data_IF_615942254590
#
_entry.id   IF_615942254590
#
_cell.length_a   1.000
_cell.length_b   1.000
_cell.length_c   1.000
_cell.angle_alpha   90.00
_cell.angle_beta   90.00
_cell.angle_gamma   90.00
#
_symmetry.space_group_name_H-M   'P 1'
#
loop_
_entity.id
_entity.type
_entity.pdbx_description
1 polymer ?
#
# COMPACT_ATOMS: atom_id res chain seq x y z
N UNK A 1 4.24 -20.03 13.65
CA UNK A 1 3.03 -19.08 13.88
C UNK A 1 1.79 -19.46 13.14
N UNK A 2 0.33 -19.91 13.69
CA UNK A 2 -0.80 -20.75 13.39
C UNK A 2 -1.07 -18.77 12.95
N UNK A 3 -2.05 -18.77 12.05
CA UNK A 3 -2.99 -17.43 11.54
C UNK A 3 -3.73 -18.04 11.93
N UNK A 4 -4.39 -16.51 12.42
CA UNK A 4 -5.87 -16.34 13.17
C UNK A 4 -6.96 -15.77 12.69
N UNK A 5 -7.61 -16.42 11.90
CA UNK A 5 -9.11 -15.64 10.97
C UNK A 5 -9.81 -14.55 11.58
N UNK A 6 -10.22 -14.85 12.55
CA UNK A 6 -10.92 -13.95 13.70
C UNK A 6 -10.20 -12.51 13.76
N UNK A 7 -8.66 -12.62 14.21
CA UNK A 7 -7.53 -11.48 14.27
C UNK A 7 -7.22 -10.78 13.01
N UNK A 8 -7.41 -11.79 11.74
CA UNK A 8 -7.47 -10.56 10.61
C UNK A 8 -8.71 -9.82 10.30
N UNK A 9 -9.81 -10.46 10.57
CA UNK A 9 -11.14 -9.90 10.15
C UNK A 9 -11.30 -8.43 11.40
N UNK A 10 -10.97 -8.85 12.07
CA UNK A 10 -10.77 -7.82 13.28
C UNK A 10 -10.35 -6.76 12.55
N UNK A 11 -8.97 -7.22 12.26
CA UNK A 11 -8.37 -5.53 11.83
C UNK A 11 -8.77 -4.60 9.91
N UNK A 12 -9.05 -6.13 9.07
CA UNK A 12 -9.97 -5.74 8.03
C UNK A 12 -11.41 -4.89 8.31
N UNK A 13 -12.45 -5.49 9.77
CA UNK A 13 -12.91 -4.28 9.62
C UNK A 13 -12.84 -2.75 10.32
N UNK A 14 -11.68 -2.79 10.96
CA UNK A 14 -11.41 -1.07 11.33
C UNK A 14 -10.94 -0.74 9.76
N UNK A 15 -10.48 -1.66 8.77
CA UNK A 15 -10.10 -0.83 7.51
C UNK A 15 -11.26 -0.56 6.82
N UNK A 16 -12.31 -1.61 6.84
CA UNK A 16 -13.60 -1.39 5.63
C UNK A 16 -13.85 0.07 5.45
N UNK A 17 -14.30 0.77 6.21
CA UNK A 17 -14.26 2.80 5.30
C UNK A 17 -13.15 2.99 4.45
N UNK A 18 -11.99 2.82 4.88
CA UNK A 18 -11.17 3.12 3.76
C UNK A 18 -10.83 2.11 2.75
N UNK A 19 -11.13 0.90 2.60
CA UNK A 19 -10.83 0.04 1.52
C UNK A 19 -12.22 0.30 0.67
N UNK A 20 -13.28 0.57 1.19
CA UNK A 20 -14.61 1.11 0.16
C UNK A 20 -14.44 1.91 -0.53
N UNK A 21 -14.22 3.68 0.33
CA UNK A 21 -13.78 4.44 -0.44
C UNK A 21 -12.26 4.55 -1.77
N UNK A 22 -11.33 3.69 -1.42
CA UNK A 22 -10.38 3.78 -1.92
C UNK A 22 -10.57 2.76 -3.01
N UNK A 23 -11.57 1.57 -2.92
CA UNK A 23 -11.78 0.38 -4.22
C UNK A 23 -13.13 1.59 -5.32
N UNK A 24 -13.65 2.21 -4.49
CA UNK A 24 -14.98 3.28 -5.26
C UNK A 24 -13.51 4.27 -5.98
N UNK A 25 -12.77 4.90 -5.82
CA UNK A 25 -11.81 5.65 -6.52
C UNK A 25 -10.77 4.95 -7.05
N UNK A 26 -10.56 4.17 -7.01
CA UNK A 26 -9.68 2.96 -7.96
C UNK A 26 -10.48 2.54 -9.21
N UNK A 27 -11.70 2.07 -8.99
CA UNK A 27 -13.00 1.82 -10.14
C UNK A 27 -13.04 3.13 -10.86
N UNK A 28 -13.61 3.83 -10.40
CA UNK A 28 -13.57 5.65 -10.96
C UNK A 28 -12.77 5.89 -11.71
N UNK A 29 -11.36 5.87 -11.43
CA UNK A 29 -10.30 6.31 -12.14
C UNK A 29 -9.73 5.88 -12.57
N UNK A 30 -10.13 4.45 -13.09
CA UNK A 30 -9.90 3.84 -14.45
C UNK A 30 -10.50 3.38 -15.58
N UNK A 31 -11.43 4.04 -15.14
CA UNK A 31 -13.03 3.98 -15.87
C UNK A 31 -13.02 5.32 -16.29
N UNK A 32 -12.53 6.53 -15.86
CA UNK A 32 -12.79 7.74 -16.42
C UNK A 32 -11.32 8.45 -16.91
N UNK A 33 -10.16 7.53 -16.72
CA UNK A 33 -9.18 8.35 -17.11
C UNK A 33 -8.31 7.15 -18.01
N UNK A 34 -8.78 7.44 -19.88
CA UNK A 34 -8.30 6.43 -20.05
C UNK A 34 -6.78 6.69 -20.69
N UNK A 35 -6.52 7.77 -21.18
CA UNK A 35 -4.91 8.31 -21.32
C UNK A 35 -3.41 8.31 -20.75
N UNK A 36 -3.82 8.25 -19.55
CA UNK A 36 -2.99 8.41 -18.15
C UNK A 36 -2.28 7.65 -17.81
N UNK A 37 -2.48 6.15 -18.80
CA UNK A 37 -1.59 4.65 -18.07
C UNK A 37 0.31 4.69 -18.72
N UNK A 38 0.93 6.28 -17.98
CA UNK A 38 2.13 5.77 -17.68
C UNK A 38 2.32 6.06 -16.30
N UNK A 39 2.90 4.66 -15.85
CA UNK A 39 3.20 4.37 -14.53
C UNK A 39 3.32 6.13 -13.40
N UNK A 40 3.74 7.39 -14.23
CA UNK A 40 4.13 8.82 -13.84
C UNK A 40 2.78 9.48 -13.90
N UNK A 41 1.11 8.95 -13.43
CA UNK A 41 0.24 9.27 -13.21
C UNK A 41 0.75 10.12 -11.19
N UNK A 42 0.43 11.42 -11.49
CA UNK A 42 0.81 11.63 -10.60
C UNK A 42 -0.58 11.97 -9.13
N UNK A 43 -1.34 11.52 -9.98
CA UNK A 43 -3.01 11.69 -9.15
C UNK A 43 -2.88 10.01 -8.17
N UNK A 44 -2.65 8.63 -9.15
CA UNK A 44 -2.15 7.68 -8.46
C UNK A 44 -1.28 7.37 -7.50
N UNK A 45 -0.02 7.83 -7.64
CA UNK A 45 0.91 8.66 -6.59
C UNK A 45 0.42 9.38 -5.52
N UNK A 46 -0.12 10.14 -5.28
CA UNK A 46 -0.83 10.98 -4.40
C UNK A 46 -1.79 10.40 -3.83
N UNK A 47 -2.87 8.86 -4.43
CA UNK A 47 -3.75 8.42 -3.85
C UNK A 47 -2.64 7.21 -3.38
N UNK A 48 -2.00 6.48 -3.95
CA UNK A 48 -1.35 5.09 -3.04
C UNK A 48 -0.64 5.55 -1.83
N UNK A 49 -0.14 7.77 -1.60
CA UNK A 49 0.37 7.58 -0.29
C UNK A 49 -0.51 7.80 0.38
N UNK A 50 -1.78 8.71 0.56
CA UNK A 50 -3.35 8.88 1.08
C UNK A 50 -3.96 7.54 1.80
N UNK A 51 -3.70 6.57 0.61
CA UNK A 51 -4.24 5.47 1.07
C UNK A 51 -3.26 4.66 2.25
N UNK A 52 -2.34 4.27 1.46
CA UNK A 52 -1.10 4.23 2.70
C UNK A 52 -0.88 4.75 4.08
N UNK A 53 -0.69 5.91 4.01
CA UNK A 53 -1.10 6.77 5.13
C UNK A 53 -2.40 6.35 6.12
N UNK A 54 -3.57 6.09 5.21
CA UNK A 54 -4.84 6.01 6.43
C UNK A 54 -4.61 4.30 6.57
N UNK A 55 -3.99 3.10 6.07
CA UNK A 55 -3.87 1.80 6.62
C UNK A 55 -3.68 1.97 7.75
N UNK A 56 -1.66 2.66 7.90
CA UNK A 56 -1.15 2.57 8.61
C UNK A 56 -1.79 3.24 10.03
N UNK A 57 -1.98 4.39 9.84
CA UNK A 57 -2.28 5.44 10.97
C UNK A 57 -3.81 4.63 11.40
N UNK A 58 -4.86 3.82 10.52
CA UNK A 58 -5.81 2.98 11.69
C UNK A 58 -5.06 1.84 12.14
N UNK A 59 -4.72 1.29 11.58
CA UNK A 59 -3.78 -0.03 12.29
C UNK A 59 -2.83 0.24 13.07
N UNK A 60 -2.28 0.69 13.22
CA UNK A 60 -1.13 1.96 14.28
C UNK A 60 -1.82 2.41 15.25
N UNK A 61 -2.98 2.41 15.59
CA UNK A 61 -3.78 2.35 16.86
C UNK A 61 -3.01 1.66 18.44
N UNK A 62 -1.75 1.42 18.50
CA UNK A 62 -1.40 0.57 19.60
C UNK A 62 -1.83 1.31 21.17
N UNK A 63 -2.21 2.32 21.57
CA UNK A 63 -2.79 2.76 22.36
C UNK A 63 -4.24 2.99 22.49
N UNK A 64 -5.27 2.27 21.57
CA UNK A 64 -6.78 2.03 21.58
C UNK A 64 -6.79 0.95 22.77
N UNK A 65 -7.79 1.35 23.25
CA UNK A 65 -8.29 0.13 24.08
C UNK A 65 -8.97 -0.88 23.54
N UNK A 66 -9.09 -0.72 22.26
CA UNK A 66 -9.46 -2.20 21.34
C UNK A 66 -8.15 -3.30 21.44
N UNK A 67 -6.86 -2.78 21.79
CA UNK A 67 -5.21 -2.66 21.42
C UNK A 67 -5.00 -3.63 22.43
N UNK A 68 -5.11 -2.85 23.69
CA UNK A 68 -5.07 -3.31 24.83
C UNK A 68 -5.48 -4.69 25.61
N UNK A 69 -7.10 -4.38 24.88
CA UNK A 69 -8.09 -5.58 24.97
C UNK A 69 -7.91 -7.33 23.95
N UNK A 70 -6.96 -7.11 22.91
CA UNK A 70 -7.03 -7.89 22.21
C UNK A 70 -5.57 -8.86 22.90
N UNK A 71 -4.19 -8.21 23.80
CA UNK A 71 -3.28 -8.10 23.93
C UNK A 71 -3.99 -8.99 25.39
N UNK A 72 -4.49 -8.20 26.15
CA UNK A 72 -5.57 -9.45 27.32
C UNK A 72 -5.59 -10.33 26.95
N UNK A 73 -6.43 -10.74 25.67
CA UNK A 73 -6.69 -12.21 25.37
C UNK A 73 -5.85 -13.47 25.05
N UNK A 74 -4.34 -12.83 24.87
CA UNK A 74 -3.20 -13.83 24.92
C UNK A 74 -2.46 -14.00 23.70
N UNK A 75 -2.39 -13.10 22.73
CA UNK A 75 -2.29 -12.75 21.76
C UNK A 75 -0.68 -12.28 22.09
N UNK A 76 0.32 -13.08 21.22
CA UNK A 76 1.71 -12.56 21.03
C UNK A 76 1.94 -10.64 20.42
N UNK A 77 2.69 -10.19 20.77
CA UNK A 77 2.93 -8.32 20.20
C UNK A 77 3.46 -9.00 18.86
N UNK A 78 4.17 -10.37 18.49
CA UNK A 78 4.18 -10.35 17.10
C UNK A 78 3.52 -10.70 16.27
N UNK A 79 2.47 -11.70 16.80
CA UNK A 79 1.27 -12.40 16.27
C UNK A 79 0.39 -10.81 15.84
N UNK A 80 0.00 -10.11 16.60
CA UNK A 80 -0.35 -8.59 16.28
C UNK A 80 0.01 -7.64 15.26
N UNK A 81 1.58 -7.94 15.20
CA UNK A 81 2.11 -6.79 14.23
C UNK A 81 2.12 -8.01 12.45
N UNK A 82 2.12 -9.39 12.57
CA UNK A 82 2.02 -10.16 11.06
C UNK A 82 0.53 -9.67 10.87
N UNK A 83 -0.69 -9.98 12.04
CA UNK A 83 -1.54 -9.50 11.41
C UNK A 83 -1.73 -8.19 10.64
N UNK A 84 -1.65 -7.19 11.37
CA UNK A 84 -1.51 -5.61 10.60
C UNK A 84 -0.86 -5.73 9.53
N UNK A 85 0.42 -6.42 9.13
CA UNK A 85 1.26 -6.03 8.80
C UNK A 85 0.12 -6.92 6.95
N UNK A 86 -0.33 -7.83 7.19
CA UNK A 86 -1.09 -9.02 6.55
C UNK A 86 -2.27 -8.23 6.46
N UNK A 87 -2.92 -7.42 7.16
CA UNK A 87 -3.95 -6.87 6.82
C UNK A 87 -4.00 -5.58 6.05
N UNK A 88 -2.79 -4.53 5.60
CA UNK A 88 -2.44 -4.03 5.14
C UNK A 88 -2.70 -4.31 3.79
N UNK A 89 -1.82 -5.49 3.83
CA UNK A 89 -1.36 -5.96 2.03
C UNK A 89 -2.84 -6.64 1.43
N UNK A 90 -3.93 -7.11 2.28
CA UNK A 90 -5.31 -7.64 1.87
C UNK A 90 -5.84 -5.80 1.68
N UNK A 91 -5.50 -4.96 2.07
CA UNK A 91 -6.45 -3.52 2.25
C UNK A 91 -6.05 -3.09 0.58
N UNK A 92 -4.37 -3.53 0.53
CA UNK A 92 -3.94 -3.29 -0.65
C UNK A 92 -4.70 -3.44 -2.38
N UNK A 93 -4.57 -5.24 -1.88
CA UNK A 93 -5.53 -5.58 -2.94
C UNK A 93 -6.88 -5.67 -3.00
N UNK A 94 -7.74 -5.37 -1.82
CA UNK A 94 -9.06 -5.00 -1.93
C UNK A 94 -9.83 -3.61 -2.90
N UNK A 95 -8.34 -2.83 -2.84
CA UNK A 95 -8.40 -1.48 -3.77
C UNK A 95 -8.22 -1.46 -5.30
N UNK A 96 -7.36 -2.33 -5.06
CA UNK A 96 -6.86 -2.49 -6.60
C UNK A 96 -7.36 -3.46 -7.79
N UNK A 97 -7.56 -4.76 -6.84
CA UNK A 97 -7.84 -6.01 -7.66
C UNK A 97 -9.05 -5.67 -8.48
N UNK A 98 -10.54 -5.02 -7.91
CA UNK A 98 -11.62 -5.04 -8.86
C UNK A 98 -11.09 -4.08 -10.12
N UNK A 99 -10.68 -3.02 -10.09
CA UNK A 99 -10.19 -2.08 -10.96
C UNK A 99 -9.10 -2.93 -11.71
N UNK A 100 -8.08 -3.78 -11.58
CA UNK A 100 -7.11 -4.36 -12.16
C UNK A 100 -7.98 -5.86 -12.73
N UNK A 101 -9.21 -6.12 -11.99
CA UNK A 101 -10.23 -7.03 -13.58
C UNK A 101 -10.81 -6.66 -14.10
N UNK A 102 -11.20 -4.78 -13.40
CA UNK A 102 -12.06 -4.47 -14.88
C UNK A 102 -10.85 -4.51 -16.27
N UNK A 103 -9.81 -3.70 -15.85
CA UNK A 103 -8.43 -3.43 -16.96
C UNK A 103 -8.79 -5.14 -17.36
N UNK A 104 -8.29 -6.02 -16.87
CA UNK A 104 -8.15 -6.84 -17.55
C UNK A 104 -9.25 -8.16 -18.34
N UNK A 105 -10.50 -7.35 -17.95
CA UNK A 105 -11.89 -7.55 -19.04
C UNK A 105 -12.57 -7.30 -19.50
N UNK A 106 -11.65 -5.77 -20.16
CA UNK A 106 -11.91 -4.99 -20.81
C UNK A 106 -13.08 -4.07 -20.40
N UNK A 107 -13.77 -3.44 -19.26
CA UNK A 107 -14.65 -3.11 -18.53
C UNK A 107 -14.96 -1.68 -19.44
N UNK A 108 -14.28 -0.71 -19.64
CA UNK A 108 -14.66 0.20 -20.14
C UNK A 108 -14.89 -0.09 -21.50
N UNK A 109 -14.78 -0.68 -22.34
CA UNK A 109 -15.58 -1.57 -23.53
C UNK A 109 -16.11 -2.27 -23.82
N UNK A 110 -16.68 -2.96 -22.21
CA UNK A 110 -18.22 -3.51 -21.62
C UNK A 110 -19.61 -2.00 -21.79
N UNK A 111 -18.59 -1.12 -21.03
CA UNK A 111 -19.68 -0.06 -21.35
C UNK A 111 -19.71 0.85 -22.24
N UNK A 112 -18.46 1.04 -23.15
CA UNK A 112 -18.44 1.63 -24.57
C UNK A 112 -20.28 0.88 -25.46
N UNK A 113 -19.82 -0.84 -25.12
CA UNK A 113 -20.72 -1.25 -26.07
C UNK A 113 -22.04 -1.09 -25.54
N UNK A 114 -22.36 -1.21 -24.85
CA UNK A 114 -23.80 -1.31 -23.56
C UNK A 114 -24.23 -0.04 -23.78
N UNK A 115 -23.48 1.20 -23.26
CA UNK A 115 -24.06 2.74 -24.17
C UNK A 115 -24.24 3.16 -25.39
N UNK A 116 -23.19 2.34 -25.71
CA UNK A 116 -23.10 3.08 -27.31
C UNK A 116 -22.39 3.95 -27.74
N UNK A 117 -21.78 4.40 -26.80
CA UNK A 117 -21.10 5.84 -26.52
C UNK A 117 -19.93 5.69 -27.51
N UNK A 118 -19.18 6.30 -28.75
CA UNK A 118 -17.69 6.49 -29.01
C UNK A 118 -17.22 6.66 -28.46
N UNK A 119 -17.39 7.59 -27.39
CA UNK A 119 -16.47 8.65 -26.49
C UNK A 119 -15.56 7.70 -25.78
N UNK A 120 -16.19 6.72 -24.88
CA UNK A 120 -15.41 6.18 -24.11
C UNK A 120 -14.15 5.34 -24.93
N UNK A 121 -13.01 5.22 -24.89
CA UNK A 121 -11.75 4.86 -25.14
C UNK A 121 -11.77 3.28 -24.48
N UNK A 122 -11.67 2.62 -25.88
CA UNK A 122 -11.43 1.19 -25.67
C UNK A 122 -9.71 0.53 -24.28
N UNK A 123 -10.39 -0.29 -23.67
CA UNK A 123 -9.34 -0.81 -22.64
C UNK A 123 -7.99 -1.44 -23.91
N UNK A 124 -7.06 -0.90 -23.15
CA UNK A 124 -5.65 -1.81 -24.12
C UNK A 124 -4.88 -2.81 -22.73
N UNK A 125 -4.80 -3.89 -23.25
CA UNK A 125 -4.17 -4.57 -22.59
C UNK A 125 -2.91 -4.42 -21.85
N UNK A 126 -2.22 -3.48 -22.22
CA UNK A 126 -0.74 -2.92 -21.67
C UNK A 126 -1.28 -2.25 -20.50
N UNK A 127 -2.29 -1.51 -20.11
CA UNK A 127 -3.05 -0.61 -18.90
C UNK A 127 -2.54 -1.49 -17.59
N UNK A 128 -2.45 -2.86 -17.99
CA UNK A 128 -2.58 -3.97 -16.88
C UNK A 128 -1.29 -3.75 -16.36
N UNK A 129 -0.27 -3.39 -16.68
CA UNK A 129 1.49 -2.92 -16.32
C UNK A 129 1.56 -1.48 -15.45
N UNK A 130 0.06 -0.71 -15.37
CA UNK A 130 0.44 0.47 -14.17
C UNK A 130 0.06 -0.27 -12.97
N UNK A 131 -1.49 -1.43 -12.97
CA UNK A 131 -1.38 -1.86 -11.90
C UNK A 131 -0.29 -2.50 -11.08
N UNK A 132 0.33 -3.15 -11.80
CA UNK A 132 1.73 -4.12 -11.41
C UNK A 132 2.54 -2.95 -10.25
N UNK A 133 2.62 -1.50 -11.40
CA UNK A 133 3.45 -0.75 -10.68
C UNK A 133 3.31 0.17 -9.49
N UNK A 134 1.69 0.63 -9.71
CA UNK A 134 1.26 0.73 -8.58
C UNK A 134 1.33 -0.11 -7.24
N UNK A 135 1.21 -1.22 -7.48
CA UNK A 135 1.04 -2.10 -6.43
C UNK A 135 2.52 -2.14 -5.67
N UNK A 136 3.63 -1.86 -6.70
CA UNK A 136 4.89 -1.78 -6.25
C UNK A 136 5.26 -0.75 -5.72
N UNK A 137 4.59 0.49 -5.45
CA UNK A 137 4.45 1.52 -4.72
C UNK A 137 4.10 1.72 -3.64
N UNK A 138 2.70 0.69 -3.16
CA UNK A 138 2.78 0.05 -1.54
C UNK A 138 3.30 -0.86 -0.97
N UNK A 139 4.05 -1.50 -2.25
CA UNK A 139 5.38 -2.72 -1.47
C UNK A 139 5.90 -1.57 -0.39
N UNK A 140 6.69 -0.55 -1.53
CA UNK A 140 7.98 0.46 -0.57
C UNK A 140 7.10 1.06 0.43
N UNK A 141 5.69 1.78 0.31
CA UNK A 141 5.63 2.82 1.35
C UNK A 141 5.06 2.16 2.93
N UNK A 142 4.17 0.80 2.41
CA UNK A 142 3.93 0.32 4.00
C UNK A 142 4.35 0.02 4.58
N UNK A 143 5.46 -0.80 4.11
CA UNK A 143 6.78 -1.23 5.70
C UNK A 143 6.98 0.13 5.96
N UNK A 144 7.25 0.89 5.66
CA UNK A 144 8.05 2.33 5.39
C UNK A 144 7.38 3.18 6.75
N UNK A 145 5.81 3.17 6.06
CA UNK A 145 5.05 3.96 7.04
C UNK A 145 5.16 2.65 8.79
N UNK A 146 4.80 2.14 8.57
CA UNK A 146 5.07 0.63 9.68
C UNK A 146 5.86 0.90 10.62
N UNK A 147 7.07 1.20 9.98
CA UNK A 147 8.51 1.76 10.89
C UNK A 147 8.54 2.79 11.30
N UNK A 148 7.83 3.96 10.25
CA UNK A 148 7.74 5.19 11.34
C UNK A 148 6.77 5.27 12.43
N UNK A 149 5.77 4.81 12.10
CA UNK A 149 4.71 4.67 13.01
C UNK A 149 4.89 3.63 14.52
N UNK A 150 5.67 2.74 14.43
CA UNK A 150 6.62 2.24 15.67
C UNK A 150 7.45 2.89 16.30
N UNK A 151 8.04 4.20 15.36
CA UNK A 151 9.25 4.74 15.74
C UNK A 151 8.31 5.70 16.65
N UNK A 152 7.14 5.98 16.32
CA UNK A 152 6.61 7.67 16.75
C UNK A 152 5.67 6.97 17.77
N UNK A 153 6.00 5.76 18.35
CA UNK A 153 4.70 5.65 19.52
C UNK A 153 5.52 5.20 21.03
N UNK A 154 6.99 5.89 20.20
CA UNK A 154 8.00 6.04 21.28
C UNK A 154 8.03 7.05 22.69
N UNK A 155 8.14 6.71 23.85
CA UNK A 155 8.79 7.88 24.25
C UNK A 155 9.63 9.14 23.96
N UNK A 156 11.10 8.34 23.75
CA UNK A 156 11.98 8.96 23.71
C UNK A 156 11.78 9.61 21.67
N UNK A 157 11.67 10.51 21.65
CA UNK A 157 11.65 11.36 20.09
C UNK A 157 12.62 11.24 19.47
N UNK A 158 13.25 10.44 19.08
CA UNK A 158 14.95 10.31 18.44
C UNK A 158 14.61 10.86 16.90
N UNK A 159 15.68 12.18 16.81
CA UNK A 159 15.40 12.22 14.91
C UNK A 159 15.43 11.49 14.25
N UNK A 160 15.84 10.55 14.25
CA UNK A 160 16.28 9.95 13.06
C UNK A 160 14.72 8.93 12.30
N UNK A 161 13.79 9.07 13.09
CA UNK A 161 11.94 8.95 11.87
C UNK A 161 11.81 9.67 10.95
N UNK A 162 12.48 11.08 11.16
CA UNK A 162 12.70 12.31 9.94
C UNK A 162 13.08 11.82 8.87
N UNK A 163 14.46 11.43 8.73
CA UNK A 163 15.35 10.67 8.22
C UNK A 163 14.82 10.00 7.30
N UNK A 164 14.59 8.38 7.93
CA UNK A 164 13.89 7.52 6.75
C UNK A 164 12.73 7.81 6.04
N UNK A 165 11.70 8.79 7.13
CA UNK A 165 10.54 9.15 6.13
C UNK A 165 10.88 10.37 5.12
N UNK A 166 11.97 10.78 4.95
CA UNK A 166 12.83 11.97 4.05
C UNK A 166 13.23 11.13 2.67
N UNK A 167 13.61 10.33 3.51
CA UNK A 167 14.51 9.29 2.46
C UNK A 167 13.61 8.51 1.22
N UNK A 168 12.69 7.84 2.00
CA UNK A 168 11.49 7.40 1.49
C UNK A 168 10.30 8.38 0.69
N UNK A 169 10.49 9.27 0.95
CA UNK A 169 10.01 9.99 0.54
C UNK A 169 10.36 10.89 -0.79
N UNK A 170 11.59 10.81 -1.03
CA UNK A 170 12.31 11.15 -1.83
C UNK A 170 12.84 10.24 -3.06
N UNK A 171 12.85 9.13 -2.20
CA UNK A 171 13.21 7.80 -3.31
C UNK A 171 11.66 7.64 -3.88
N UNK A 172 10.77 7.14 -3.39
CA UNK A 172 9.78 6.65 -3.94
C UNK A 172 9.31 7.67 -4.97
N UNK A 173 9.11 8.89 -5.11
CA UNK A 173 8.75 9.74 -5.97
C UNK A 173 9.90 9.68 -7.00
N UNK A 174 10.90 9.67 -7.10
CA UNK A 174 12.28 9.36 -7.74
C UNK A 174 12.24 7.77 -8.59
N UNK A 175 11.95 6.97 -7.71
CA UNK A 175 11.21 5.91 -8.91
C UNK A 175 10.89 6.08 -9.40
N UNK A 176 9.38 6.15 -9.14
CA UNK A 176 8.01 6.74 -9.90
C UNK A 176 8.23 7.24 -10.71
N UNK A 177 8.94 8.25 -10.94
CA UNK A 177 8.96 9.49 -11.86
C UNK A 177 9.47 8.95 -13.27
N UNK A 178 10.71 8.32 -13.49
CA UNK A 178 11.52 8.65 -14.83
C UNK A 178 11.45 7.83 -16.04
N UNK A 179 10.49 6.80 -15.91
CA UNK A 179 10.37 5.54 -16.58
C UNK A 179 9.70 5.34 -17.85
N UNK A 180 9.16 7.06 -18.34
CA UNK A 180 9.16 6.91 -19.51
C UNK A 180 10.00 6.78 -21.09
N UNK A 181 11.27 7.29 -20.64
CA UNK A 181 12.17 7.31 -21.81
C UNK A 181 13.23 6.98 -21.25
N UNK A 182 13.61 5.78 -20.59
CA UNK A 182 14.88 5.06 -20.16
C UNK A 182 15.29 4.06 -20.73
N UNK A 183 16.25 3.43 -21.09
CA UNK A 183 16.92 2.22 -21.55
C UNK A 183 16.37 1.18 -20.67
N UNK A 184 16.45 -0.52 -20.79
CA UNK A 184 16.01 -1.17 -20.31
C UNK A 184 17.08 -1.42 -18.48
N UNK A 185 17.82 -1.33 -18.97
CA UNK A 185 18.62 -1.31 -17.55
C UNK A 185 18.63 -0.57 -16.55
N UNK A 186 17.77 0.60 -16.53
CA UNK A 186 17.43 1.29 -15.74
C UNK A 186 16.18 1.34 -15.02
N UNK A 187 15.25 0.23 -15.46
CA UNK A 187 14.39 -0.39 -14.85
C UNK A 187 15.09 -1.49 -13.83
N UNK A 188 15.44 -2.00 -14.42
CA UNK A 188 16.09 -3.41 -13.64
C UNK A 188 17.05 -2.94 -12.45
N UNK A 189 17.95 -1.76 -12.32
CA UNK A 189 18.44 -0.48 -11.34
C UNK A 189 17.43 -0.25 -10.25
N UNK A 190 16.53 0.48 -11.10
CA UNK A 190 15.37 0.90 -9.67
C UNK A 190 14.13 -0.11 -9.17
N UNK A 191 14.35 -1.31 -10.07
CA UNK A 191 13.57 -2.42 -8.93
C UNK A 191 14.38 -2.92 -8.48
N UNK A 192 15.31 -3.15 -8.63
CA UNK A 192 16.42 -3.78 -7.27
C UNK A 192 16.90 -2.79 -6.86
N UNK A 193 16.63 -1.30 -6.46
CA UNK A 193 16.82 -0.44 -5.67
C UNK A 193 15.72 -0.77 -4.31
N UNK A 194 14.51 -0.66 -4.99
CA UNK A 194 12.98 -0.59 -4.54
C UNK A 194 12.70 -1.86 -4.16
N UNK A 195 13.60 -2.95 -4.36
CA UNK A 195 13.42 -4.30 -3.52
C UNK A 195 14.53 -4.25 -2.24
N UNK A 196 15.50 -3.97 -2.30
CA UNK A 196 16.47 -3.31 -1.35
C UNK A 196 15.62 -2.91 -0.36
N UNK A 197 15.06 -1.45 -1.00
CA UNK A 197 14.50 -0.47 0.01
C UNK A 197 13.13 -1.37 0.77
N UNK A 198 12.55 -2.18 0.25
CA UNK A 198 10.95 -2.84 0.88
C UNK A 198 11.78 -3.70 1.79
N UNK A 199 12.79 -4.81 1.50
CA UNK A 199 13.59 -5.32 2.30
C UNK A 199 14.15 -4.92 3.65
N UNK A 200 14.90 -3.69 3.37
CA UNK A 200 15.46 -2.92 4.32
C UNK A 200 14.45 -2.37 5.22
N UNK A 201 13.17 -1.45 4.68
CA UNK A 201 12.21 -1.20 6.11
C UNK A 201 11.73 -2.35 6.40
N UNK A 202 11.02 -3.38 5.55
CA UNK A 202 10.58 -4.38 6.59
C UNK A 202 11.16 -5.46 7.30
N UNK A 203 12.61 -5.27 7.60
CA UNK A 203 13.53 -6.18 8.52
C UNK A 203 13.38 -4.90 9.55
N UNK A 204 13.92 -3.72 8.76
CA UNK A 204 14.19 -2.87 10.14
C UNK A 204 12.56 -3.03 10.88
N UNK A 205 11.52 -2.82 10.38
CA UNK A 205 10.52 -2.59 11.12
C UNK A 205 10.38 -3.88 11.92
N UNK A 206 10.36 -4.90 11.58
CA UNK A 206 10.20 -6.00 12.30
C UNK A 206 11.79 -6.38 13.55
N UNK A 207 12.58 -5.76 13.42
CA UNK A 207 13.58 -5.38 14.17
C UNK A 207 13.47 -4.76 15.55
N UNK A 208 13.06 -3.40 15.20
CA UNK A 208 12.40 -2.74 15.72
C UNK A 208 11.26 -3.19 16.77
N UNK A 209 10.27 -3.87 16.06
CA UNK A 209 8.91 -4.14 16.71
C UNK A 209 9.65 -5.54 17.93
N UNK A 210 10.45 -6.30 17.43
CA UNK A 210 10.79 -7.59 18.58
C UNK A 210 12.00 -6.73 20.04
N UNK A 211 12.88 -5.84 19.33
CA UNK A 211 13.58 -4.53 20.59
C UNK A 211 12.57 -4.40 21.41
N UNK A 212 11.68 -3.18 21.10
CA UNK A 212 10.80 -2.35 21.71
C UNK A 212 9.33 -2.96 22.11
N UNK A 213 8.93 -4.15 21.33
CA UNK A 213 7.53 -4.68 22.17
C UNK A 213 8.11 -5.75 22.26
N UNK A 214 8.89 -6.52 22.39
CA UNK A 214 8.89 -7.80 22.76
C UNK A 214 9.57 -8.24 23.91
N UNK A 215 10.68 -7.41 24.22
CA UNK A 215 11.80 -7.78 24.91
C UNK A 215 11.59 -6.38 25.75
N UNK A 216 10.61 -5.80 25.95
CA UNK A 216 9.98 -4.80 27.09
C UNK A 216 8.86 -5.15 27.95
#
# INVERSE_FOLDING_TARGET
>A
MKMKSSLLVFFLRCLWPVNAAAMSVSILFVLLYPKYFLWNNAWAAVFILIHSVAITFILGRVRSRSFAFIYTRGFSRDVLWLHKMLASVVSVFVAWLPAALLIGLGGRSALQDWFRNPYLPIMAAREMSAVWFWLFGYAILLPMFHYVWIRKAQPTRSSGSGMLLSVGLFFTPSALVPFGNHAPWSVMVYGLLAAVMIATYTISGFLLHRTLEVQK
#
